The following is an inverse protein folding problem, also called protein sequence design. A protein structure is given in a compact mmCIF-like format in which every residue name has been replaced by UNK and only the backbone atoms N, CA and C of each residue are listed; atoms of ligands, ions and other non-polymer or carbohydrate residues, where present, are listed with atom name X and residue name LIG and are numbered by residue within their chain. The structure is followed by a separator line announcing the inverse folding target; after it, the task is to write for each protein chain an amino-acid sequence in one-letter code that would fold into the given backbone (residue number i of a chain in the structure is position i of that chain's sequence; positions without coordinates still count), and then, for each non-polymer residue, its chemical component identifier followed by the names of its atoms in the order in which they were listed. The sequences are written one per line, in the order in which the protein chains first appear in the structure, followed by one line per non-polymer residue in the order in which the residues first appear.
data_IF_094599891001
#
_entry.id   IF_094599891001
#
_cell.length_a   1.000
_cell.length_b   1.000
_cell.length_c   1.000
_cell.angle_alpha   90.00
_cell.angle_beta   90.00
_cell.angle_gamma   90.00
#
_symmetry.space_group_name_H-M   'P 1'
#
loop_
_entity.id
_entity.type
_entity.pdbx_description
1 polymer ?
#
# COMPACT_ATOMS: atom_id res chain seq x y z
N UNK A 1 -38.63 7.70 6.85
CA UNK A 1 -38.00 6.61 6.04
C UNK A 1 -37.92 5.49 7.06
N UNK A 2 -38.12 4.65 7.13
CA UNK A 2 -38.13 3.61 8.03
C UNK A 2 -36.92 2.82 7.90
N UNK A 3 -35.99 3.28 9.21
CA UNK A 3 -34.68 2.40 9.02
C UNK A 3 -35.18 0.95 9.18
N UNK A 4 -34.90 0.09 8.25
CA UNK A 4 -35.20 -1.47 8.33
C UNK A 4 -33.79 -2.18 9.06
N UNK A 5 -34.48 -2.69 10.59
CA UNK A 5 -33.86 -3.61 11.17
C UNK A 5 -32.37 -4.17 10.37
N UNK A 6 -31.22 -3.74 10.61
CA UNK A 6 -30.15 -4.33 9.86
C UNK A 6 -30.29 -5.78 10.49
N UNK A 7 -30.34 -6.97 9.27
CA UNK A 7 -30.52 -8.19 9.83
C UNK A 7 -29.17 -8.84 10.41
N UNK A 8 -29.39 -9.59 11.18
CA UNK A 8 -28.10 -10.44 12.10
C UNK A 8 -27.02 -10.40 10.98
N UNK A 9 -26.04 -10.11 10.64
CA UNK A 9 -24.76 -11.27 10.33
C UNK A 9 -24.32 -12.23 10.50
N UNK A 10 -24.95 -13.10 9.50
CA UNK A 10 -24.75 -14.48 10.35
C UNK A 10 -23.37 -14.65 10.07
N UNK A 11 -23.39 -15.67 11.65
CA UNK A 11 -21.81 -15.91 12.16
C UNK A 11 -21.07 -16.12 11.35
N UNK A 12 -21.57 -17.27 10.06
CA UNK A 12 -20.98 -17.70 8.96
C UNK A 12 -20.19 -17.18 8.36
N UNK A 13 -20.48 -15.34 7.79
CA UNK A 13 -20.13 -14.93 6.65
C UNK A 13 -18.84 -14.37 8.04
N UNK A 14 -18.87 -13.92 9.01
CA UNK A 14 -18.03 -13.24 9.89
C UNK A 14 -16.68 -14.21 9.91
N UNK A 15 -17.11 -15.70 10.38
CA UNK A 15 -16.05 -16.83 10.37
C UNK A 15 -15.44 -16.38 9.07
N UNK A 16 -16.09 -16.23 7.35
CA UNK A 16 -15.29 -16.69 6.38
C UNK A 16 -14.39 -15.17 6.32
N UNK A 17 -14.90 -13.95 6.83
CA UNK A 17 -14.16 -13.03 6.60
C UNK A 17 -12.78 -13.02 7.87
N UNK A 18 -12.96 -13.56 8.74
CA UNK A 18 -11.52 -14.05 9.70
C UNK A 18 -10.75 -14.77 8.81
N UNK A 19 -11.17 -16.06 8.31
CA UNK A 19 -9.81 -16.87 7.38
C UNK A 19 -9.73 -16.17 6.53
N UNK A 20 -10.34 -15.36 5.54
CA UNK A 20 -9.95 -14.96 4.87
C UNK A 20 -8.77 -13.66 4.70
N UNK A 21 -9.57 -12.89 5.87
CA UNK A 21 -8.27 -11.64 6.19
C UNK A 21 -6.95 -12.02 7.04
N UNK A 22 -6.78 -13.49 7.45
CA UNK A 22 -5.89 -14.38 8.30
C UNK A 22 -4.96 -14.89 6.76
N UNK A 23 -5.62 -15.60 5.75
CA UNK A 23 -4.88 -15.79 4.31
C UNK A 23 -3.93 -14.37 3.30
N UNK A 24 -5.05 -13.35 4.00
CA UNK A 24 -4.34 -11.79 3.49
C UNK A 24 -3.09 -11.76 4.17
N UNK A 25 -3.11 -11.83 5.37
CA UNK A 25 -1.72 -11.61 6.10
C UNK A 25 -0.60 -12.95 5.83
N UNK A 26 -1.34 -14.00 4.86
CA UNK A 26 -0.04 -15.09 4.60
C UNK A 26 0.55 -14.31 3.49
N UNK A 27 0.00 -13.43 2.68
CA UNK A 27 0.58 -13.06 1.25
C UNK A 27 2.11 -11.93 1.87
N UNK A 28 1.90 -11.44 3.00
CA UNK A 28 2.99 -10.72 3.26
C UNK A 28 4.18 -11.78 3.87
N UNK A 29 5.25 -11.51 3.51
CA UNK A 29 6.02 -12.93 3.80
C UNK A 29 6.39 -12.94 5.21
N UNK A 30 6.39 -14.13 5.93
CA UNK A 30 6.28 -14.62 6.79
C UNK A 30 7.50 -13.83 8.22
N UNK A 31 8.49 -13.49 7.31
CA UNK A 31 9.27 -12.26 8.22
C UNK A 31 9.28 -11.08 9.14
N UNK A 32 8.03 -10.79 8.86
CA UNK A 32 7.29 -9.83 10.05
C UNK A 32 7.07 -10.74 11.33
N UNK A 33 6.83 -12.29 12.07
CA UNK A 33 6.79 -12.71 13.03
C UNK A 33 8.16 -12.48 13.49
N UNK A 34 9.52 -12.56 13.21
CA UNK A 34 10.68 -13.22 13.31
C UNK A 34 11.23 -11.68 14.18
N UNK A 35 10.59 -10.65 14.40
CA UNK A 35 11.02 -9.42 14.68
C UNK A 35 11.59 -9.75 16.42
N UNK A 36 12.34 -10.65 16.85
CA UNK A 36 13.08 -10.00 18.32
C UNK A 36 13.89 -8.55 18.15
N UNK A 37 13.55 -7.92 19.42
CA UNK A 37 14.32 -6.76 19.60
C UNK A 37 15.33 -6.64 20.41
N UNK A 38 16.74 -7.02 19.23
CA UNK A 38 18.00 -7.32 19.63
C UNK A 38 18.46 -5.80 20.06
N UNK A 39 17.93 -5.14 21.23
CA UNK A 39 18.74 -3.77 21.65
C UNK A 39 20.20 -4.20 22.54
N UNK A 40 21.19 -4.21 21.12
CA UNK A 40 22.56 -3.76 21.68
C UNK A 40 23.08 -2.87 22.23
N UNK A 41 22.55 -2.40 23.40
CA UNK A 41 23.20 -1.33 24.37
C UNK A 41 24.27 -1.54 25.35
N UNK A 42 24.93 -0.63 25.04
CA UNK A 42 26.24 -0.60 25.95
C UNK A 42 27.48 -1.33 25.78
N UNK A 43 28.74 -0.66 25.29
CA UNK A 43 29.69 -1.00 25.17
C UNK A 43 30.45 0.71 24.68
N UNK A 44 30.44 1.56 25.41
CA UNK A 44 31.49 2.93 25.25
C UNK A 44 32.79 2.18 25.66
N UNK A 45 33.79 2.53 25.00
CA UNK A 45 35.59 2.12 24.99
C UNK A 45 35.46 3.96 25.15
N UNK A 46 35.80 3.90 26.11
CA UNK A 46 36.48 5.67 26.81
C UNK A 46 37.57 5.75 26.16
N UNK A 47 38.02 6.53 25.49
CA UNK A 47 39.65 7.10 24.88
C UNK A 47 39.64 8.08 24.21
N UNK A 48 39.37 9.18 24.66
CA UNK A 48 39.98 10.41 24.01
C UNK A 48 41.10 10.93 24.50
N UNK A 49 41.52 10.36 23.60
CA UNK A 49 43.42 11.18 23.26
C UNK A 49 43.31 12.30 22.68
N UNK A 50 43.47 13.45 23.84
CA UNK A 50 43.89 14.91 23.38
C UNK A 50 44.48 15.13 22.20
N UNK A 51 44.13 15.34 21.06
CA UNK A 51 44.90 16.08 19.88
C UNK A 51 45.41 17.01 19.63
N UNK A 52 46.52 17.28 19.38
CA UNK A 52 46.93 19.28 19.39
C UNK A 52 46.16 20.13 18.48
N UNK A 53 45.49 21.42 19.08
CA UNK A 53 44.84 22.23 18.53
C UNK A 53 45.55 22.89 17.41
N UNK A 54 45.42 22.74 16.23
CA UNK A 54 45.77 23.39 14.83
C UNK A 54 44.38 22.97 13.85
N UNK A 55 43.29 23.89 14.34
CA UNK A 55 42.04 23.83 13.40
C UNK A 55 42.92 24.57 11.61
N UNK A 56 43.57 24.08 11.02
CA UNK A 56 43.18 24.32 9.47
C UNK A 56 42.17 24.95 9.28
N UNK A 57 42.23 26.41 9.08
CA UNK A 57 40.51 26.96 8.27
C UNK A 57 39.54 26.32 7.07
N UNK A 58 40.55 25.35 6.10
CA UNK A 58 39.91 24.90 5.63
C UNK A 58 38.73 23.25 6.37
N UNK A 59 39.10 23.10 7.38
CA UNK A 59 38.16 22.04 8.28
C UNK A 59 37.24 22.84 9.08
N UNK A 60 37.33 24.10 8.82
CA UNK A 60 36.08 25.07 8.98
C UNK A 60 35.22 25.32 8.17
N UNK A 61 34.99 25.47 7.11
CA UNK A 61 34.76 25.83 5.39
C UNK A 61 33.86 24.26 5.19
N UNK A 62 34.49 22.69 5.55
CA UNK A 62 33.79 21.51 4.96
C UNK A 62 32.83 21.57 6.03
N UNK A 63 33.09 21.91 7.52
CA UNK A 63 32.01 21.80 8.35
C UNK A 63 30.51 22.59 7.92
N UNK A 64 31.10 23.92 7.75
CA UNK A 64 30.10 24.73 6.98
C UNK A 64 29.50 24.43 6.25
N UNK A 65 30.04 23.65 4.99
CA UNK A 65 29.15 23.30 3.43
C UNK A 65 28.45 22.31 3.70
N UNK A 66 28.87 21.42 4.82
CA UNK A 66 28.07 20.34 5.31
C UNK A 66 26.82 21.23 6.03
N UNK A 67 26.83 21.54 6.80
CA UNK A 67 25.75 22.17 7.83
C UNK A 67 24.65 22.89 6.64
N UNK A 68 24.81 23.07 5.72
CA UNK A 68 24.09 24.20 4.52
C UNK A 68 22.89 23.79 3.51
N UNK A 69 23.29 22.16 3.51
CA UNK A 69 22.29 21.40 2.94
C UNK A 69 21.24 20.13 3.14
N UNK A 70 20.55 20.94 4.21
CA UNK A 70 18.88 20.18 4.93
C UNK A 70 17.89 20.73 3.25
N UNK A 71 18.33 21.42 2.66
CA UNK A 71 16.62 22.11 1.80
C UNK A 71 16.76 20.90 0.38
N UNK A 72 17.54 20.38 0.43
CA UNK A 72 17.77 19.15 -1.03
C UNK A 72 16.78 18.32 -0.69
N UNK A 73 16.87 17.93 0.72
CA UNK A 73 16.39 16.62 1.03
C UNK A 73 14.86 16.50 1.49
N UNK A 74 14.38 17.77 2.01
CA UNK A 74 13.01 18.10 2.34
C UNK A 74 12.48 18.20 0.81
N UNK A 75 12.75 18.73 -0.52
CA UNK A 75 12.04 18.44 -1.43
C UNK A 75 12.18 17.39 -2.24
N UNK A 76 13.22 16.88 -2.40
CA UNK A 76 12.81 15.40 -2.87
C UNK A 76 12.10 14.07 -1.90
N UNK A 77 11.79 13.95 -0.42
CA UNK A 77 10.88 13.85 0.19
C UNK A 77 9.78 14.21 -0.21
N UNK A 78 8.90 15.49 -0.29
CA UNK A 78 7.60 15.94 -0.71
C UNK A 78 7.69 15.28 -1.97
N UNK A 79 8.40 15.47 -3.34
CA UNK A 79 8.23 14.62 -4.52
C UNK A 79 7.45 13.84 -4.21
N UNK A 80 8.60 12.64 -3.44
CA UNK A 80 8.03 11.40 -3.28
C UNK A 80 6.77 10.99 -2.76
N UNK A 81 6.80 11.59 -1.69
CA UNK A 81 5.16 11.76 -1.01
C UNK A 81 4.04 12.04 -2.24
N UNK A 82 4.31 13.08 -2.96
CA UNK A 82 3.43 13.46 -4.08
C UNK A 82 3.32 11.94 -4.79
N UNK A 83 4.32 11.77 -5.23
CA UNK A 83 4.32 10.01 -6.97
C UNK A 83 3.74 9.26 -5.69
N UNK A 84 3.97 9.26 -4.68
CA UNK A 84 3.04 7.94 -3.80
C UNK A 84 1.58 7.70 -3.76
N UNK A 85 1.13 9.55 -3.51
CA UNK A 85 -0.52 10.14 -3.22
C UNK A 85 -0.98 9.47 -4.59
N UNK A 86 -0.27 10.28 -5.73
CA UNK A 86 -0.34 9.55 -7.37
C UNK A 86 -1.25 8.75 -7.70
N UNK A 87 0.22 7.37 -7.26
CA UNK A 87 0.29 6.21 -7.51
C UNK A 87 -0.95 5.42 -6.76
N UNK A 88 -0.82 5.94 -5.31
CA UNK A 88 -1.94 5.13 -5.10
C UNK A 88 -3.80 5.24 -5.39
N UNK A 89 -4.12 7.18 -5.35
CA UNK A 89 -4.81 7.48 -5.73
C UNK A 89 -5.06 6.71 -7.12
N UNK A 90 -4.48 6.69 -8.69
CA UNK A 90 -4.47 5.67 -9.95
C UNK A 90 -4.64 4.80 -9.27
N UNK A 91 -4.16 3.88 -8.60
CA UNK A 91 -4.71 2.71 -8.16
C UNK A 91 -6.42 2.72 -7.49
N UNK A 92 -6.31 3.16 -6.84
CA UNK A 92 -8.03 3.00 -6.31
C UNK A 92 -8.90 3.03 -7.23
N UNK A 93 -8.94 4.62 -8.29
CA UNK A 93 -9.63 4.77 -9.80
C UNK A 93 -9.93 3.74 -9.95
N UNK A 94 -8.65 2.94 -10.73
CA UNK A 94 -8.37 2.03 -11.47
C UNK A 94 -9.13 0.26 -10.90
N UNK A 95 -8.83 0.07 -9.55
CA UNK A 95 -9.65 -0.95 -8.80
C UNK A 95 -11.20 -0.10 -9.04
N UNK A 96 -11.63 0.89 -8.59
CA UNK A 96 -13.31 0.84 -8.44
C UNK A 96 -13.40 0.62 -9.79
N UNK A 97 -12.86 1.37 -10.81
CA UNK A 97 -13.46 1.00 -12.53
C UNK A 97 -13.62 -0.64 -12.63
N UNK A 98 -12.65 -1.01 -12.40
CA UNK A 98 -12.56 -2.53 -12.71
C UNK A 98 -13.70 -3.12 -11.70
N UNK A 99 -14.06 -2.99 -10.70
CA UNK A 99 -15.20 -3.42 -9.75
C UNK A 99 -16.28 -3.11 -10.20
N UNK A 100 -16.60 -1.54 -10.44
CA UNK A 100 -17.85 -1.41 -11.08
C UNK A 100 -18.00 -1.95 -12.22
N UNK A 101 -17.36 -2.13 -13.67
CA UNK A 101 -17.20 -2.45 -14.37
C UNK A 101 -18.17 -4.11 -14.24
N UNK A 102 -17.75 -5.02 -13.04
CA UNK A 102 -17.95 -6.09 -12.90
C UNK A 102 -19.22 -6.23 -12.34
N UNK A 103 -19.72 -5.32 -11.47
CA UNK A 103 -20.68 -4.81 -10.93
C UNK A 103 -22.17 -4.81 -11.71
N UNK A 104 -21.56 -4.07 -12.62
CA UNK A 104 -22.80 -3.28 -13.71
C UNK A 104 -23.00 -4.26 -14.54
N UNK A 105 -22.44 -5.18 -15.05
CA UNK A 105 -22.68 -6.94 -15.82
C UNK A 105 -23.23 -7.48 -14.80
N UNK A 106 -22.70 -8.06 -13.52
CA UNK A 106 -24.06 -8.88 -12.75
C UNK A 106 -25.30 -7.99 -12.77
N UNK A 107 -25.72 -6.73 -11.82
CA UNK A 107 -26.61 -6.23 -12.07
C UNK A 107 -26.20 -4.15 -12.15
N UNK A 108 -27.26 -4.38 -13.30
CA UNK A 108 -27.37 -3.08 -13.72
C UNK A 108 -28.21 -1.99 -12.50
N UNK A 109 -29.32 -2.89 -12.35
CA UNK A 109 -30.22 -2.26 -11.79
C UNK A 109 -29.72 -1.60 -10.14
N UNK A 110 -28.64 -1.94 -10.07
CA UNK A 110 -27.79 -1.42 -8.73
C UNK A 110 -27.34 0.05 -8.95
N UNK A 111 -27.18 0.30 -9.99
CA UNK A 111 -26.20 1.90 -10.23
C UNK A 111 -27.44 3.09 -11.07
N UNK A 112 -28.74 1.70 -11.69
CA UNK A 112 -29.39 3.26 -12.91
C UNK A 112 -30.74 3.26 -11.72
N UNK A 113 -30.86 2.55 -10.67
CA UNK A 113 -32.38 2.61 -10.40
C UNK A 113 -32.86 3.59 -9.07
N UNK A 114 -34.08 3.31 -8.83
CA UNK A 114 -33.81 4.60 -7.59
C UNK A 114 -33.96 3.84 -6.06
N UNK A 115 -33.51 2.78 -6.07
CA UNK A 115 -33.46 1.69 -5.25
C UNK A 115 -32.12 1.88 -4.46
N UNK A 116 -31.02 2.30 -4.64
CA UNK A 116 -29.81 2.81 -3.86
C UNK A 116 -29.75 4.45 -4.19
N UNK A 117 -28.66 5.35 -3.99
CA UNK A 117 -28.52 6.39 -3.90
C UNK A 117 -27.88 6.69 -5.61
N UNK A 118 -27.31 5.78 -6.66
CA UNK A 118 -26.72 5.72 -7.28
C UNK A 118 -27.39 6.38 -8.66
N UNK A 119 -28.40 5.97 -9.04
CA UNK A 119 -29.41 6.24 -10.06
C UNK A 119 -30.25 7.34 -9.57
N UNK A 120 -30.60 8.23 -8.46
CA UNK A 120 -31.02 9.24 -8.57
C UNK A 120 -30.02 10.55 -8.35
N UNK A 121 -29.36 10.21 -7.81
CA UNK A 121 -27.73 11.04 -7.86
C UNK A 121 -27.01 11.29 -9.63
N UNK A 122 -26.98 10.34 -10.49
CA UNK A 122 -26.75 10.30 -11.51
C UNK A 122 -27.77 10.70 -12.39
N UNK A 123 -28.81 10.75 -12.21
CA UNK A 123 -30.33 11.14 -12.73
C UNK A 123 -30.36 12.89 -12.83
N UNK A 124 -29.72 13.24 -11.67
CA UNK A 124 -29.98 14.67 -11.56
C UNK A 124 -28.49 15.40 -11.68
N UNK A 125 -27.27 14.82 -11.63
CA UNK A 125 -25.94 15.68 -11.92
C UNK A 125 -25.44 14.81 -13.38
N UNK A 126 -25.89 13.93 -13.73
CA UNK A 126 -25.16 13.59 -15.11
C UNK A 126 -25.93 12.80 -15.92
N UNK A 127 -27.41 13.70 -16.22
CA UNK A 127 -28.25 13.09 -16.89
C UNK A 127 -27.79 12.76 -18.04
N UNK A 128 -26.83 12.71 -19.38
CA UNK A 128 -26.39 12.35 -20.07
C UNK A 128 -25.88 10.68 -19.98
N UNK A 129 -25.44 10.43 -19.21
CA UNK A 129 -25.18 9.08 -18.56
C UNK A 129 -26.05 8.61 -18.22
N UNK A 130 -27.04 8.78 -17.05
CA UNK A 130 -27.91 8.65 -17.15
C UNK A 130 -29.30 7.67 -18.26
N UNK A 131 -28.82 8.74 -19.43
CA UNK A 131 -30.15 8.29 -20.80
C UNK A 131 -29.18 6.98 -21.43
N UNK A 132 -28.35 7.33 -21.37
CA UNK A 132 -27.17 5.62 -22.05
C UNK A 132 -27.82 4.61 -21.92
N UNK A 133 -28.28 4.42 -20.39
CA UNK A 133 -27.82 2.71 -19.96
C UNK A 133 -26.65 2.31 -20.64
N UNK A 134 -25.51 2.89 -20.48
CA UNK A 134 -24.11 2.03 -21.11
C UNK A 134 -22.88 1.89 -19.66
N UNK A 135 -23.44 0.49 -19.13
CA UNK A 135 -22.64 -0.14 -18.54
C UNK A 135 -21.36 0.32 -17.97
N UNK A 136 -20.30 0.31 -19.11
CA UNK A 136 -19.05 0.95 -19.28
C UNK A 136 -19.03 2.67 -18.60
N UNK A 137 -20.00 3.34 -19.07
CA UNK A 137 -19.79 5.13 -18.63
C UNK A 137 -20.03 4.90 -17.05
N UNK A 138 -21.18 4.26 -16.45
CA UNK A 138 -21.72 4.23 -15.24
C UNK A 138 -20.43 3.19 -14.28
N UNK A 139 -19.67 2.79 -14.78
CA UNK A 139 -18.21 2.33 -14.52
C UNK A 139 -17.48 2.68 -14.18
N UNK A 140 -17.53 3.33 -15.40
CA UNK A 140 -16.09 4.72 -15.25
C UNK A 140 -16.82 5.85 -14.38
N UNK A 141 -18.01 6.66 -14.20
CA UNK A 141 -18.24 7.01 -12.97
C UNK A 141 -18.30 6.88 -12.06
N UNK A 142 -18.75 5.56 -11.33
CA UNK A 142 -19.01 5.48 -9.88
C UNK A 142 -17.78 5.14 -9.60
N UNK A 143 -16.95 4.14 -10.68
CA UNK A 143 -15.83 3.78 -9.76
C UNK A 143 -14.42 4.60 -9.62
N UNK A 144 -14.83 6.17 -11.09
CA UNK A 144 -13.75 7.04 -10.14
C UNK A 144 -14.22 7.46 -8.98
N UNK A 145 -15.82 8.23 -9.24
CA UNK A 145 -16.43 8.62 -7.68
C UNK A 145 -16.46 8.31 -6.92
N UNK A 146 -16.46 7.04 -6.37
CA UNK A 146 -16.56 6.86 -5.03
C UNK A 146 -14.91 6.16 -4.74
N UNK A 147 -13.72 5.90 -4.97
CA UNK A 147 -12.56 5.39 -4.64
C UNK A 147 -11.67 6.33 -4.38
N UNK A 148 -11.62 7.71 -5.58
CA UNK A 148 -10.59 8.76 -5.72
C UNK A 148 -10.35 9.57 -3.90
N UNK A 149 -10.98 9.48 -3.52
CA UNK A 149 -11.53 10.50 -2.12
C UNK A 149 -10.72 9.46 -1.05
N UNK A 150 -11.02 8.05 -1.10
CA UNK A 150 -10.37 7.05 -0.08
C UNK A 150 -9.20 6.86 -0.83
N UNK A 151 -8.35 6.60 -2.39
CA UNK A 151 -7.42 6.86 -2.88
C UNK A 151 -6.46 7.37 -2.28
N UNK A 152 -6.76 8.98 -2.25
CA UNK A 152 -6.13 10.06 -2.01
C UNK A 152 -5.86 10.76 -0.46
N UNK A 153 -6.37 9.93 0.26
CA UNK A 153 -6.15 10.16 1.88
C UNK A 153 -5.26 8.75 2.59
N UNK A 154 -5.57 8.01 1.78
CA UNK A 154 -4.50 6.16 1.95
C UNK A 154 -2.86 6.75 1.08
N UNK A 155 -3.04 7.44 0.37
CA UNK A 155 -1.76 8.06 -0.31
C UNK A 155 -0.98 8.94 0.64
N UNK A 156 -1.77 9.73 1.66
CA UNK A 156 -0.85 10.49 2.28
C UNK A 156 -0.25 10.02 3.64
N UNK A 157 -1.34 9.10 3.80
CA UNK A 157 -0.71 8.41 5.00
C UNK A 157 0.62 6.84 4.14
N UNK A 158 0.36 6.59 3.89
CA UNK A 158 1.23 6.02 3.03
C UNK A 158 2.82 6.33 2.43
N UNK A 159 2.26 7.79 2.17
CA UNK A 159 3.61 8.30 1.44
C UNK A 159 4.56 8.78 2.78
N UNK A 160 3.69 9.23 4.14
CA UNK A 160 4.36 9.62 5.33
C UNK A 160 5.25 8.45 5.67
N UNK A 161 4.30 7.28 5.74
CA UNK A 161 5.02 5.68 6.67
C UNK A 161 6.28 6.05 5.67
N UNK A 162 5.66 6.13 4.45
CA UNK A 162 7.05 5.54 3.25
C UNK A 162 8.31 6.53 3.77
N UNK A 163 8.11 7.77 4.32
CA UNK A 163 9.25 8.57 4.55
C UNK A 163 9.85 8.88 6.22
N UNK A 164 9.25 8.07 7.00
CA UNK A 164 9.34 8.16 8.40
C UNK A 164 10.26 7.16 8.76
N UNK A 165 10.75 6.15 8.32
CA UNK A 165 11.80 5.33 8.41
C UNK A 165 13.27 5.87 8.01
N UNK A 166 14.24 5.35 8.65
CA UNK A 166 15.73 5.74 7.52
C UNK A 166 15.88 5.16 7.10
N UNK A 167 15.22 4.28 6.27
CA UNK A 167 15.50 3.73 5.08
C UNK A 167 14.17 4.09 4.34
N UNK A 168 13.78 4.82 3.45
CA UNK A 168 12.90 5.91 2.44
C UNK A 168 12.88 4.83 1.36
N UNK A 169 11.27 4.74 1.36
CA UNK A 169 10.59 4.32 0.06
C UNK A 169 10.71 5.09 -1.16
N UNK A 170 10.59 4.61 -2.00
CA UNK A 170 10.37 5.66 -3.22
C UNK A 170 9.04 4.98 -3.88
N UNK A 171 8.16 5.23 -4.47
CA UNK A 171 6.68 4.53 -5.58
C UNK A 171 6.98 3.59 -5.96
N UNK A 172 7.78 3.20 -6.73
CA UNK A 172 8.16 2.07 -7.27
C UNK A 172 8.52 1.14 -6.36
N UNK A 173 8.78 0.84 -5.33
CA UNK A 173 8.78 -0.06 -3.79
C UNK A 173 6.83 -0.31 -3.57
N UNK A 174 6.60 0.66 -3.62
CA UNK A 174 4.69 0.66 -3.21
C UNK A 174 4.16 -0.31 -4.53
N UNK A 175 4.27 -0.49 -5.74
CA UNK A 175 3.65 -0.72 -6.58
C UNK A 175 2.91 -1.92 -6.72
N UNK A 176 4.34 -2.79 -6.19
CA UNK A 176 3.69 -4.49 -5.71
C UNK A 176 2.79 -4.73 -4.44
N UNK A 177 2.99 -4.33 -3.87
CA UNK A 177 1.92 -4.76 -2.29
C UNK A 177 0.67 -3.89 -2.62
N UNK A 178 0.81 -2.15 -3.42
CA UNK A 178 -0.49 -2.17 -3.69
C UNK A 178 -1.16 -2.50 -4.75
N UNK A 179 -0.69 -3.28 -5.71
CA UNK A 179 -2.11 -4.04 -6.91
C UNK A 179 -2.10 -5.45 -5.85
N UNK A 180 -1.58 -6.06 -5.38
CA UNK A 180 -1.47 -7.22 -4.74
C UNK A 180 -3.35 -7.03 -3.52
N UNK A 181 -2.66 -5.55 -2.65
CA UNK A 181 -4.06 -5.19 -2.36
C UNK A 181 -5.31 -5.14 -3.18
N UNK A 182 -4.99 -4.23 -3.82
CA UNK A 182 -6.40 -4.49 -5.10
C UNK A 182 -6.78 -5.70 -5.38
N UNK A 183 -5.89 -6.33 -6.05
CA UNK A 183 -6.68 -7.87 -6.12
C UNK A 183 -6.82 -8.74 -5.03
N UNK A 184 -6.71 -8.39 -4.03
CA UNK A 184 -7.04 -9.25 -2.88
C UNK A 184 -8.48 -8.72 -2.32
N UNK A 185 -8.57 -7.34 -2.39
CA UNK A 185 -9.77 -6.74 -2.36
C UNK A 185 -10.72 -7.28 -3.49
N UNK A 186 -10.71 -7.26 -4.74
CA UNK A 186 -11.26 -7.29 -5.30
C UNK A 186 -11.75 -9.05 -5.76
N UNK A 187 -10.66 -9.93 -5.47
CA UNK A 187 -11.05 -11.37 -5.29
C UNK A 187 -11.87 -11.71 -3.86
N UNK A 188 -11.85 -11.14 -3.01
CA UNK A 188 -12.55 -11.36 -1.47
C UNK A 188 -14.22 -10.67 -1.75
N UNK A 189 -13.75 -9.57 -2.44
CA UNK A 189 -15.66 -8.78 -2.75
C UNK A 189 -16.54 -9.67 -3.77
N UNK A 190 -15.77 -10.80 -4.66
CA UNK A 190 -15.90 -11.26 -5.68
C UNK A 190 -16.66 -12.87 -4.84
N UNK A 191 -15.92 -13.04 -4.12
CA UNK A 191 -16.05 -14.42 -3.50
C UNK A 191 -17.46 -14.38 -2.37
N UNK A 192 -17.09 -13.06 -1.48
CA UNK A 192 -18.29 -13.57 -0.56
C UNK A 192 -19.61 -12.99 -1.42
N UNK A 193 -19.54 -11.72 -2.59
CA UNK A 193 -20.69 -11.61 -3.44
C UNK A 193 -21.23 -12.98 -3.82
N UNK A 194 -20.45 -14.01 -4.78
CA UNK A 194 -20.99 -15.07 -4.95
C UNK A 194 -21.75 -15.90 -4.04
N UNK A 195 -20.92 -16.07 -2.88
CA UNK A 195 -21.44 -16.78 -1.58
C UNK A 195 -22.58 -16.60 -1.15
N UNK A 196 -22.99 -14.77 -1.23
CA UNK A 196 -24.27 -14.24 -0.96
C UNK A 196 -25.49 -14.96 -2.47
N UNK A 197 -24.79 -14.74 -3.31
CA UNK A 197 -26.00 -15.08 -4.58
C UNK A 197 -26.23 -16.97 -4.32
N UNK A 198 -25.26 -17.69 -3.65
CA UNK A 198 -25.65 -19.19 -3.91
C UNK A 198 -26.86 -19.16 -2.78
N UNK A 199 -27.05 -18.13 -1.59
CA UNK A 199 -28.00 -18.47 -0.61
C UNK A 199 -28.99 -17.57 -0.80
N UNK A 200 -29.48 -16.70 -1.70
CA UNK A 200 -30.49 -16.35 -1.73
C UNK A 200 -30.96 -15.53 -2.69
N UNK A 201 -30.08 -15.99 -3.96
CA UNK A 201 -30.71 -16.06 -5.26
C UNK A 201 -30.64 -14.90 -5.90
N UNK A 202 -30.53 -13.62 -5.29
CA UNK A 202 -30.89 -12.09 -5.38
C UNK A 202 -29.48 -11.34 -5.79
N UNK A 203 -29.49 -10.86 -7.57
CA UNK A 203 -28.12 -10.61 -8.08
C UNK A 203 -27.97 -8.94 -7.34
N UNK A 204 -29.13 -8.75 -7.07
CA UNK A 204 -28.78 -6.97 -6.25
C UNK A 204 -28.17 -6.99 -4.80
N UNK A 205 -28.53 -8.09 -4.37
CA UNK A 205 -27.68 -8.51 -2.62
C UNK A 205 -26.32 -8.50 -2.75
N UNK A 206 -26.31 -9.55 -3.65
CA UNK A 206 -25.02 -9.84 -4.24
C UNK A 206 -23.80 -8.62 -4.82
N UNK A 207 -24.49 -7.91 -5.27
CA UNK A 207 -23.83 -6.68 -5.90
C UNK A 207 -23.64 -5.64 -4.66
N UNK A 208 -24.83 -5.83 -3.83
CA UNK A 208 -24.84 -4.53 -2.38
C UNK A 208 -23.40 -5.47 -1.86
N UNK A 209 -24.01 -6.70 -1.26
CA UNK A 209 -22.86 -7.38 -0.67
C UNK A 209 -20.93 -6.58 -1.37
N UNK A 210 -20.84 -7.32 -2.60
CA UNK A 210 -19.23 -6.83 -3.11
C UNK A 210 -18.95 -5.64 -2.49
N UNK A 211 -20.02 -4.38 -2.83
CA UNK A 211 -19.69 -3.23 -2.42
C UNK A 211 -19.19 -2.60 -1.09
N UNK A 212 -20.00 -3.31 0.15
CA UNK A 212 -19.88 -3.46 1.94
C UNK A 212 -18.24 -4.37 2.02
N UNK A 213 -18.35 -5.90 1.30
CA UNK A 213 -16.39 -6.56 1.52
C UNK A 213 -15.30 -5.25 0.84
N UNK A 214 -16.01 -4.65 -0.09
CA UNK A 214 -15.04 -4.04 -0.79
C UNK A 214 -14.40 -2.64 -0.19
N UNK A 215 -15.26 -2.15 0.99
CA UNK A 215 -15.23 -0.92 1.37
C UNK A 215 -14.63 -1.52 2.97
N UNK A 216 -15.00 -2.45 3.38
CA UNK A 216 -14.43 -3.56 4.76
C UNK A 216 -12.94 -3.41 4.40
N UNK A 217 -12.75 -4.23 3.40
CA UNK A 217 -11.42 -4.94 3.16
C UNK A 217 -10.52 -3.74 2.69
N UNK A 218 -10.81 -2.62 2.11
CA UNK A 218 -10.23 -1.29 1.48
C UNK A 218 -9.77 -0.77 3.00
N UNK A 219 -10.88 -0.42 3.81
CA UNK A 219 -10.37 0.26 4.93
C UNK A 219 -8.99 -0.54 5.84
N UNK A 220 -9.53 -1.87 6.27
CA UNK A 220 -8.84 -2.84 7.13
C UNK A 220 -7.29 -2.82 6.43
N UNK A 221 -7.07 -3.24 5.38
CA UNK A 221 -6.19 -3.60 4.49
C UNK A 221 -5.28 -2.11 4.10
N UNK A 222 -6.10 -1.02 4.08
CA UNK A 222 -5.30 0.42 3.83
C UNK A 222 -4.30 0.72 5.13
N UNK A 223 -4.99 0.38 5.92
CA UNK A 223 -4.30 0.75 7.81
C UNK A 223 -3.43 -0.41 7.88
N UNK A 224 -3.78 -1.40 7.46
CA UNK A 224 -2.11 -2.73 7.16
C UNK A 224 -1.32 -2.23 6.51
N UNK A 225 -1.95 -1.69 4.86
CA UNK A 225 -0.48 -1.53 3.79
C UNK A 225 0.07 -0.07 4.61
N UNK A 226 -0.32 0.57 5.21
CA UNK A 226 0.21 2.03 6.19
C UNK A 226 1.32 1.33 6.92
N UNK A 227 0.91 0.33 8.01
CA UNK A 227 1.74 -0.19 9.12
C UNK A 227 2.80 -0.77 8.59
N UNK A 228 2.41 -1.80 7.48
CA UNK A 228 3.54 -2.54 6.58
C UNK A 228 4.45 -1.49 5.88
N UNK A 229 4.46 -0.84 5.52
CA UNK A 229 5.20 0.45 5.01
C UNK A 229 6.09 1.35 6.06
N UNK A 230 5.36 1.43 7.44
CA UNK A 230 6.27 1.93 8.22
C UNK A 230 7.28 0.93 8.45
N UNK A 231 6.91 -0.39 9.18
CA UNK A 231 7.84 -1.23 9.49
C UNK A 231 9.14 -1.80 8.45
N UNK A 232 8.58 -1.58 7.14
CA UNK A 232 9.28 -2.26 5.77
C UNK A 232 10.72 -2.16 6.02
N UNK A 233 11.60 -3.12 6.12
CA UNK A 233 13.10 -2.86 6.07
C UNK A 233 13.52 -3.79 5.06
N UNK A 234 13.80 -3.09 3.71
CA UNK A 234 14.06 -3.61 2.79
C UNK A 234 15.36 -4.41 2.51
N UNK A 235 15.27 -6.01 2.09
CA UNK A 235 16.59 -6.71 2.27
C UNK A 235 17.82 -6.13 1.38
N UNK A 236 18.96 -6.30 2.01
CA UNK A 236 20.40 -5.14 1.63
C UNK A 236 20.42 -6.18 -0.11
N UNK A 237 20.53 -5.23 -0.88
CA UNK A 237 20.59 -6.07 -2.54
C UNK A 237 21.64 -6.66 -2.16
N UNK A 238 21.32 -7.65 -3.53
CA UNK A 238 22.53 -9.10 -3.00
C UNK A 238 24.12 -8.21 -3.46
N UNK A 239 24.19 -7.14 -4.21
CA UNK A 239 25.21 -6.24 -4.61
C UNK A 239 25.95 -6.03 -3.58
N UNK A 240 25.48 -5.59 -2.35
CA UNK A 240 26.03 -5.26 -0.99
C UNK A 240 26.62 -6.60 0.03
N UNK A 241 25.72 -7.55 -0.53
CA UNK A 241 26.46 -8.99 -0.30
C UNK A 241 28.07 -9.25 -1.04
N UNK A 242 27.81 -8.27 -2.43
CA UNK A 242 28.75 -9.16 -3.17
C UNK A 242 30.32 -8.12 -2.98
N UNK A 243 30.19 -6.78 -2.47
CA UNK A 243 31.40 -6.40 -2.16
C UNK A 243 31.81 -6.76 -0.65
N UNK A 244 30.79 -7.02 0.03
CA UNK A 244 31.29 -7.72 1.46
C UNK A 244 31.84 -9.25 1.36
N UNK A 245 32.19 -9.35 0.11
CA UNK A 245 33.64 -10.45 -0.26
C UNK A 245 34.91 -9.90 0.07
N UNK A 246 35.45 -10.50 1.19
CA UNK A 246 36.83 -9.74 1.26
C UNK A 246 37.56 -9.78 0.35
N UNK A 247 38.34 -8.22 0.11
CA UNK A 247 39.79 -8.48 -1.02
C UNK A 247 40.87 -9.35 -0.60
N UNK A 248 40.70 -9.25 0.88
CA UNK A 248 42.02 -9.93 1.22
C UNK A 248 42.17 -11.69 0.98
N UNK A 249 40.62 -12.03 0.62
CA UNK A 249 40.64 -13.55 0.69
C UNK A 249 40.79 -14.20 -1.04
N UNK A 250 40.91 -12.68 -1.89
CA UNK A 250 41.66 -12.99 -3.45
C UNK A 250 43.75 -12.76 -3.24
N UNK A 251 43.66 -11.86 -2.36
CA UNK A 251 45.38 -11.77 -2.30
C UNK A 251 45.85 -12.79 -1.76
N UNK A 252 45.32 -13.75 -1.13
CA UNK A 252 45.83 -14.93 -0.44
C UNK A 252 46.10 -15.77 -1.40
N UNK A 253 44.84 -16.34 -2.36
CA UNK A 253 45.34 -17.19 -3.73
C UNK A 253 46.00 -16.57 -4.49
N UNK A 254 45.93 -15.76 -4.95
CA UNK A 254 47.47 -15.05 -5.77
C UNK A 254 49.07 -15.46 -5.57
N UNK A 255 48.99 -15.14 -4.33
CA UNK A 255 50.26 -15.20 -3.51
C UNK A 255 50.64 -16.68 -3.49
N UNK A 256 49.57 -17.62 -3.50
CA UNK A 256 50.19 -18.93 -3.39
C UNK A 256 49.84 -19.98 -4.64
N UNK A 257 49.21 -19.13 -5.65
CA UNK A 257 49.53 -19.86 -7.04
C UNK A 257 50.46 -19.38 -7.33
N UNK A 258 51.65 -18.08 -7.43
CA UNK A 258 52.78 -17.80 -7.94
C UNK A 258 53.99 -18.12 -7.15
N UNK A 259 54.15 -18.16 -5.64
CA UNK A 259 55.34 -18.75 -5.16
C UNK A 259 55.82 -19.65 -4.48
N UNK A 260 55.67 -20.92 -5.44
CA UNK A 260 56.47 -22.00 -5.68
C UNK A 260 56.99 -21.46 -7.11
N UNK A 261 58.33 -21.34 -7.18
CA UNK A 261 59.32 -21.50 -8.61
C UNK A 261 60.94 -21.22 -7.42
#
# INVERSE_FOLDING_TARGET
MKLTSIAPINKSILLIYLTFSSCILLLFPSSILAFSRHSNTTGIPNLYKPMPHTHSTTQLAHVIATATSPSSSITTDMIEIAKIMSMTTINAVAYGIVHDLITTQINFDYFASDRTHHGPYTKAHFPFIYRTNNKILYALLWGTIATWWVGLPLGIICGIAARCNSKKLTWHNLMKPMSLFSVGMLTTSIIVGLLNYVNYKDSFEMVAVMHQTSYITGIVGGILMAYYLYNYTPEKSSEEKIIQFEPNSITINLVRLFGNK
#
